data_IF_282415006216
#
_entry.id   IF_282415006216
#
_cell.length_a   1.000
_cell.length_b   1.000
_cell.length_c   1.000
_cell.angle_alpha   90.00
_cell.angle_beta   90.00
_cell.angle_gamma   90.00
#
_symmetry.space_group_name_H-M   'P 1'
#
loop_
_entity.id
_entity.type
_entity.pdbx_description
1 polymer ?
#
# COMPACT_ATOMS: atom_id res chain seq x y z
N UNK A 1 -10.92 -21.82 6.42
CA UNK A 1 -11.04 -20.48 5.92
C UNK A 1 -10.91 -20.52 4.65
N UNK A 2 -11.48 -19.69 3.99
CA UNK A 2 -10.84 -19.43 2.55
C UNK A 2 -9.62 -18.01 2.83
N UNK A 3 -10.43 -17.16 3.74
CA UNK A 3 -9.52 -15.37 3.94
C UNK A 3 -9.28 -15.25 5.39
N UNK A 4 -8.47 -14.86 5.83
CA UNK A 4 -8.07 -14.55 6.97
C UNK A 4 -7.89 -13.23 7.42
N UNK A 5 -8.71 -12.43 8.45
CA UNK A 5 -7.72 -11.04 9.12
C UNK A 5 -6.42 -11.51 9.38
N UNK A 6 -6.14 -10.05 9.57
CA UNK A 6 -4.51 -9.86 9.73
C UNK A 6 -3.93 -9.18 10.78
N UNK A 7 -2.87 -9.11 10.95
CA UNK A 7 -2.40 -7.88 12.18
C UNK A 7 -1.62 -6.44 11.42
N UNK A 8 -2.37 -6.53 9.96
CA UNK A 8 -2.27 -5.53 9.34
C UNK A 8 -2.37 -3.73 9.85
N UNK A 9 -3.36 -3.62 10.82
CA UNK A 9 -3.34 -2.50 11.05
C UNK A 9 -2.51 -1.94 12.53
N UNK A 10 -1.80 -3.16 13.04
CA UNK A 10 -0.65 -3.34 14.21
C UNK A 10 0.97 -2.83 13.55
N UNK A 11 0.61 -2.89 12.08
CA UNK A 11 2.18 -2.75 11.85
C UNK A 11 2.22 -1.54 11.11
N UNK A 12 3.31 -0.86 11.53
CA UNK A 12 3.61 0.64 11.24
C UNK A 12 5.09 0.89 10.80
N UNK A 13 6.08 0.48 10.45
CA UNK A 13 7.00 0.94 10.45
C UNK A 13 7.36 0.15 9.11
N UNK A 14 8.46 0.39 8.38
CA UNK A 14 8.87 -0.12 7.35
C UNK A 14 9.84 -2.09 7.88
N UNK A 15 10.01 -2.12 8.97
CA UNK A 15 10.62 -3.35 9.24
C UNK A 15 9.45 -3.68 9.62
N UNK A 16 8.12 -3.34 10.85
CA UNK A 16 7.25 -4.26 10.76
C UNK A 16 6.31 -4.92 9.29
N UNK A 17 6.48 -4.24 8.17
CA UNK A 17 5.64 -4.63 7.25
C UNK A 17 6.47 -5.28 6.37
N UNK A 18 7.76 -5.24 6.17
CA UNK A 18 8.45 -6.46 5.73
C UNK A 18 8.54 -7.34 6.20
N UNK A 19 8.52 -7.39 7.63
CA UNK A 19 8.65 -8.58 8.28
C UNK A 19 7.26 -9.77 8.59
N UNK A 20 6.08 -8.58 8.26
CA UNK A 20 5.16 -9.54 8.26
C UNK A 20 4.27 -9.95 6.77
N UNK A 21 4.86 -8.92 6.07
CA UNK A 21 4.39 -9.78 4.78
C UNK A 21 5.09 -10.72 4.42
N UNK A 22 6.64 -10.94 4.83
CA UNK A 22 7.36 -11.61 4.36
C UNK A 22 7.15 -13.24 4.90
N UNK A 23 6.65 -13.11 6.30
CA UNK A 23 5.88 -14.13 7.27
C UNK A 23 4.65 -14.78 6.40
N UNK A 24 3.96 -13.70 5.93
CA UNK A 24 2.77 -14.21 5.10
C UNK A 24 3.15 -15.05 3.72
N UNK A 25 4.08 -14.50 2.84
CA UNK A 25 4.24 -14.91 1.37
C UNK A 25 5.27 -15.77 1.97
N UNK A 26 6.54 -15.98 2.68
CA UNK A 26 7.61 -16.65 2.17
C UNK A 26 7.67 -18.09 3.38
N UNK A 27 6.70 -17.84 3.90
CA UNK A 27 6.86 -18.93 5.25
C UNK A 27 5.88 -19.85 4.19
N UNK A 28 5.32 -21.42 4.98
CA UNK A 28 3.77 -22.00 4.81
C UNK A 28 2.76 -21.63 4.75
N UNK A 29 2.84 -20.41 5.63
CA UNK A 29 1.25 -19.59 5.52
C UNK A 29 0.96 -19.19 4.67
N UNK A 30 2.02 -19.26 3.29
CA UNK A 30 1.25 -19.19 1.78
C UNK A 30 0.35 -19.86 1.31
N UNK A 31 0.32 -21.04 1.55
CA UNK A 31 -0.32 -22.16 1.29
C UNK A 31 -1.74 -22.40 1.52
N UNK A 32 -1.81 -21.83 3.02
CA UNK A 32 -3.15 -22.42 4.08
C UNK A 32 -4.11 -20.46 4.64
N UNK A 33 -3.27 -19.84 4.13
CA UNK A 33 -3.25 -18.43 4.50
C UNK A 33 -4.04 -17.36 3.56
N UNK A 34 -4.90 -16.60 3.19
CA UNK A 34 -5.06 -15.94 2.49
C UNK A 34 -4.94 -14.33 3.03
N UNK A 35 -4.37 -13.65 3.04
CA UNK A 35 -4.82 -12.23 4.18
C UNK A 35 -5.52 -11.34 3.67
N UNK A 36 -6.35 -10.64 4.68
CA UNK A 36 -7.10 -9.77 4.12
C UNK A 36 -7.09 -8.53 4.94
N UNK A 37 -6.38 -7.41 4.30
CA UNK A 37 -6.18 -6.30 4.65
C UNK A 37 -6.93 -5.04 5.03
N UNK A 38 -7.65 -5.23 6.05
CA UNK A 38 -7.87 -4.12 6.65
C UNK A 38 -7.78 -2.96 6.95
N UNK A 39 -7.33 -1.53 6.54
CA UNK A 39 -7.04 -0.29 7.10
C UNK A 39 -7.34 0.00 8.55
N UNK A 40 -8.89 -0.34 8.59
CA UNK A 40 -9.60 0.14 10.01
C UNK A 40 -10.91 -1.07 9.63
N UNK A 41 -11.86 -1.06 11.02
CA UNK A 41 -13.03 -2.32 10.93
C UNK A 41 -14.05 -1.27 12.07
N UNK A 42 -15.19 -1.61 12.29
CA UNK A 42 -16.12 -0.84 13.26
C UNK A 42 -15.13 -1.21 14.51
N UNK A 43 -14.29 -2.01 14.74
CA UNK A 43 -14.05 -2.50 15.97
C UNK A 43 -12.14 -1.56 16.38
N UNK A 44 -11.69 -1.24 15.20
CA UNK A 44 -10.60 -0.93 14.92
C UNK A 44 -9.86 0.25 14.27
N UNK A 45 -9.94 1.59 15.28
CA UNK A 45 -9.67 2.50 14.67
C UNK A 45 -8.41 2.97 15.08
N UNK A 46 -7.40 2.18 14.55
CA UNK A 46 -5.76 2.21 14.74
C UNK A 46 -5.31 3.49 15.48
N UNK A 47 -4.45 3.51 16.24
CA UNK A 47 -3.96 4.72 16.63
C UNK A 47 -3.06 5.99 16.00
N UNK A 48 -2.70 5.09 14.71
CA UNK A 48 -2.16 5.80 13.98
C UNK A 48 -2.98 6.30 12.78
N UNK A 49 -4.30 6.26 12.79
CA UNK A 49 -4.70 7.02 11.99
C UNK A 49 -6.10 8.17 12.89
N UNK A 50 -6.03 7.80 13.88
CA UNK A 50 -7.10 8.99 15.02
C UNK A 50 -5.99 10.32 15.19
N UNK A 51 -7.46 11.36 14.81
CA UNK A 51 -6.76 12.55 14.48
C UNK A 51 -5.57 12.67 13.51
N UNK A 52 -5.56 11.75 12.63
CA UNK A 52 -4.44 11.82 11.11
C UNK A 52 -4.85 12.57 10.28
N UNK A 53 -3.61 12.81 9.45
CA UNK A 53 -4.02 14.09 7.81
C UNK A 53 -4.15 13.07 6.88
N UNK A 54 -4.48 13.55 5.82
CA UNK A 54 -5.11 13.20 4.57
C UNK A 54 -4.24 12.13 4.30
N UNK A 55 -2.51 12.26 4.20
CA UNK A 55 -1.23 11.68 3.54
C UNK A 55 -1.45 10.20 4.40
N UNK A 56 -2.13 10.25 5.64
CA UNK A 56 -1.91 8.96 6.49
C UNK A 56 -2.66 7.83 6.20
N UNK A 57 -4.64 8.35 5.55
CA UNK A 57 -5.07 7.52 5.20
C UNK A 57 -4.97 6.63 3.78
N UNK A 58 -4.20 7.81 3.19
CA UNK A 58 -3.56 7.48 1.32
C UNK A 58 -2.79 6.27 1.97
N UNK A 59 -1.74 6.57 2.60
CA UNK A 59 -0.54 5.88 2.87
C UNK A 59 -1.17 4.41 3.31
N UNK A 60 -1.89 4.39 4.39
CA UNK A 60 -2.69 2.93 4.75
C UNK A 60 -3.64 2.23 3.72
N UNK A 61 -4.01 2.85 3.03
CA UNK A 61 -4.85 2.72 1.99
C UNK A 61 -4.06 1.45 0.88
N UNK A 62 -3.05 2.37 0.50
CA UNK A 62 -2.17 2.44 -0.82
C UNK A 62 -1.08 0.71 -0.54
N UNK A 63 -0.68 1.27 0.77
CA UNK A 63 0.03 -0.36 1.44
C UNK A 63 -0.93 -1.73 1.88
N UNK A 64 -2.28 -1.34 2.06
CA UNK A 64 -3.12 -2.63 2.03
C UNK A 64 -3.61 -2.96 0.77
N UNK A 65 -3.58 -1.91 -0.37
CA UNK A 65 -4.00 -2.45 -1.54
C UNK A 65 -3.30 -2.99 -2.45
N UNK A 66 -1.76 -3.03 -2.21
CA UNK A 66 -0.40 -3.67 -3.04
C UNK A 66 0.21 -4.19 -2.19
N UNK A 67 -0.28 -4.44 -1.33
CA UNK A 67 0.71 -5.56 -0.59
C UNK A 67 0.16 -6.84 -0.09
N UNK A 68 -1.69 -6.61 -0.31
CA UNK A 68 -2.16 -8.01 -0.24
C UNK A 68 -3.48 -7.99 -1.78
N UNK A 69 -3.78 -9.33 -1.86
CA UNK A 69 -4.45 -9.01 -3.01
C UNK A 69 -6.17 -9.09 -2.66
N UNK A 70 -6.41 -9.24 -1.39
CA UNK A 70 -7.48 -8.96 -0.65
C UNK A 70 -7.35 -7.97 0.59
N UNK A 71 -8.55 -7.13 0.32
CA UNK A 71 -8.53 -5.67 1.06
C UNK A 71 -9.92 -5.39 1.37
N UNK A 72 -10.00 -4.87 2.23
CA UNK A 72 -11.41 -4.47 2.61
C UNK A 72 -11.52 -3.06 3.26
N UNK A 73 -12.01 -2.04 3.34
CA UNK A 73 -12.49 -0.74 4.48
C UNK A 73 -14.46 -1.07 5.11
N UNK A 74 -13.28 -0.32 6.39
CA UNK A 74 -15.20 0.33 6.73
C UNK A 74 -15.20 1.50 6.42
N UNK A 75 -16.29 1.58 5.30
CA UNK A 75 -16.51 3.14 5.22
C UNK A 75 -18.43 3.25 5.20
N UNK A 76 -18.45 4.36 4.97
CA UNK A 76 -17.82 5.52 5.12
C UNK A 76 -16.95 6.26 5.81
N UNK A 77 -16.82 5.38 6.95
CA UNK A 77 -15.60 6.41 7.91
C UNK A 77 -14.54 6.23 7.68
N UNK A 78 -13.68 5.66 6.67
CA UNK A 78 -12.68 5.47 6.39
C UNK A 78 -12.66 6.59 5.04
N UNK A 79 -13.67 6.82 4.45
CA UNK A 79 -12.98 7.60 3.18
C UNK A 79 -13.24 9.27 3.62
N UNK A 80 -13.99 9.36 4.49
CA UNK A 80 -14.45 10.53 5.25
C UNK A 80 -13.73 10.69 6.07
N UNK A 81 -12.73 9.91 6.65
CA UNK A 81 -11.51 10.03 7.73
C UNK A 81 -12.26 10.69 8.78
N UNK A 82 -12.98 9.88 9.17
CA UNK A 82 -13.33 10.33 10.69
C UNK A 82 -12.83 9.43 11.61
N UNK A 83 -12.23 9.86 12.72
CA UNK A 83 -11.37 8.79 13.44
C UNK A 83 -11.15 9.51 15.08
N UNK A 84 -12.00 10.02 15.16
CA UNK A 84 -12.38 10.26 17.06
C UNK A 84 -12.48 8.91 17.88
N UNK A 85 -11.78 9.04 18.50
CA UNK A 85 -11.83 7.31 19.19
C UNK A 85 -12.20 8.04 20.38
N UNK A 86 -12.76 7.48 21.66
CA UNK A 86 -12.85 7.04 22.87
C UNK A 86 -11.34 6.98 22.94
N UNK A 87 -10.93 7.95 24.29
CA UNK A 87 -9.56 8.30 24.93
C UNK A 87 -8.69 6.92 25.14
N UNK A 88 -7.83 7.09 24.88
CA UNK A 88 -6.96 5.78 25.09
C UNK A 88 -7.32 4.12 24.30
N UNK A 89 -8.17 4.86 23.67
CA UNK A 89 -8.94 3.24 23.11
C UNK A 89 -8.57 3.18 21.51
N UNK A 90 -9.04 1.56 21.18
CA UNK A 90 -8.98 1.96 19.47
C UNK A 90 -10.79 1.85 18.78
N UNK A 91 -11.61 1.69 19.88
CA UNK A 91 -13.22 1.69 19.42
C UNK A 91 -13.10 3.87 18.84
N UNK A 92 -14.40 3.45 17.85
CA UNK A 92 -14.73 4.97 17.39
C UNK A 92 -15.24 5.82 18.60
N UNK A 93 -15.46 7.22 18.54
CA UNK A 93 -15.97 7.44 19.86
C UNK A 93 -17.75 7.53 19.71
N UNK A 94 -18.08 7.80 18.27
CA UNK A 94 -19.30 7.76 17.64
C UNK A 94 -19.54 6.49 17.31
N UNK A 95 -19.86 5.10 17.45
CA UNK A 95 -19.46 4.66 16.45
C UNK A 95 -20.86 3.80 16.56
N UNK A 96 -21.10 3.72 14.75
CA UNK A 96 -22.30 3.16 14.21
C UNK A 96 -22.60 1.67 15.24
N UNK A 97 -21.69 1.01 15.25
CA UNK A 97 -22.38 -0.02 16.24
C UNK A 97 -23.44 -0.33 16.94
N UNK A 98 -23.49 1.01 17.60
CA UNK A 98 -25.06 1.07 18.60
C UNK A 98 -25.52 3.23 18.57
N UNK A 99 -25.91 3.07 17.67
CA UNK A 99 -26.51 3.94 16.73
C UNK A 99 -26.30 4.33 15.28
N UNK A 100 -27.67 5.23 14.54
CA UNK A 100 -27.79 5.29 13.46
C UNK A 100 -26.91 6.63 13.09
N UNK A 101 -25.69 6.08 11.92
CA UNK A 101 -25.10 7.28 11.59
C UNK A 101 -25.45 7.49 10.48
N UNK A 102 -26.40 8.80 9.95
CA UNK A 102 -26.26 9.50 8.36
C UNK A 102 -24.85 9.95 8.04
N UNK A 103 -24.22 9.13 6.83
CA UNK A 103 -22.97 9.68 6.14
C UNK A 103 -23.82 10.66 5.10
N UNK A 104 -22.77 11.34 4.40
CA UNK A 104 -22.72 11.89 3.22
C UNK A 104 -22.24 10.49 2.49
N UNK A 105 -22.99 10.38 1.57
CA UNK A 105 -22.35 9.06 0.83
C UNK A 105 -21.79 9.70 -1.10
N UNK A 106 -21.88 10.88 -0.77
CA UNK A 106 -21.87 11.35 -2.55
C UNK A 106 -20.50 12.14 -1.89
N UNK A 107 -19.87 12.46 -0.65
CA UNK A 107 -18.71 13.46 -0.56
C UNK A 107 -17.50 12.58 -1.08
N UNK A 108 -16.72 13.29 -2.24
CA UNK A 108 -15.62 13.17 -3.04
C UNK A 108 -14.51 14.10 -2.45
N UNK A 109 -13.50 13.56 -1.92
CA UNK A 109 -12.39 14.14 -1.60
C UNK A 109 -11.15 13.07 -2.08
N UNK A 110 -10.00 13.81 -2.25
CA UNK A 110 -8.59 13.19 -2.96
C UNK A 110 -8.63 11.91 -2.45
N UNK A 111 -8.92 11.27 -1.06
CA UNK A 111 -8.93 10.14 -0.57
C UNK A 111 -9.57 9.06 -1.32
N UNK A 112 -10.92 9.60 -2.08
CA UNK A 112 -11.61 8.60 -2.33
C UNK A 112 -11.74 8.48 -3.75
N UNK A 113 -10.60 9.94 -4.38
CA UNK A 113 -10.14 9.55 -5.60
C UNK A 113 -9.00 8.66 -6.13
N UNK A 114 -7.99 8.49 -5.05
CA UNK A 114 -7.12 7.62 -5.07
C UNK A 114 -7.36 5.99 -4.76
N UNK A 115 -8.40 6.14 -4.26
CA UNK A 115 -8.81 4.88 -3.36
C UNK A 115 -9.76 4.35 -5.00
N UNK A 116 -10.06 4.73 -5.96
CA UNK A 116 -11.09 4.54 -7.19
C UNK A 116 -9.66 4.21 -7.94
N UNK A 117 -8.57 5.02 -8.15
CA UNK A 117 -7.49 5.14 -9.30
C UNK A 117 -6.37 3.79 -8.63
N UNK A 118 -6.39 3.77 -6.95
CA UNK A 118 -6.10 2.58 -7.31
C UNK A 118 -6.51 1.24 -7.45
N UNK A 119 -7.88 1.09 -6.91
CA UNK A 119 -8.39 -0.19 -7.13
C UNK A 119 -8.95 -0.07 -8.93
N UNK A 120 -8.99 0.90 -9.43
CA UNK A 120 -8.93 0.97 -11.51
C UNK A 120 -7.50 0.00 -11.56
N UNK A 121 -6.44 0.12 -11.32
CA UNK A 121 -5.20 -0.01 -11.26
C UNK A 121 -4.93 -1.70 -10.92
N UNK A 122 -5.64 -1.85 -10.19
CA UNK A 122 -5.55 -3.25 -9.62
C UNK A 122 -6.31 -4.66 -10.32
N UNK A 123 -7.87 -4.10 -10.26
CA UNK A 123 -8.22 -4.93 -11.82
C UNK A 123 -7.51 -4.85 -12.73
N UNK A 124 -6.49 -3.85 -13.15
CA UNK A 124 -6.18 -3.60 -14.80
C UNK A 124 -4.65 -4.54 -14.62
N UNK A 125 -4.17 -5.01 -13.50
CA UNK A 125 -3.16 -5.23 -13.21
C UNK A 125 -2.79 -6.67 -12.39
N UNK A 126 -2.71 -7.54 -12.99
CA UNK A 126 -2.81 -9.21 -12.23
C UNK A 126 -1.44 -9.41 -10.99
N UNK A 127 -0.50 -8.51 -11.43
CA UNK A 127 0.41 -8.01 -9.99
C UNK A 127 -0.26 -8.30 -8.95
N UNK A 128 -1.38 -7.08 -9.57
CA UNK A 128 -1.84 -6.58 -7.75
C UNK A 128 -2.64 -7.77 -7.44
N UNK A 129 -3.09 -8.71 -8.26
CA UNK A 129 -4.29 -9.93 -7.63
C UNK A 129 -3.63 -11.22 -7.36
N UNK A 130 -2.44 -11.14 -7.05
CA UNK A 130 -1.58 -11.92 -6.44
C UNK A 130 -0.87 -11.18 -5.06
N UNK A 131 -0.98 -11.95 -3.82
CA UNK A 131 -0.54 -11.54 -3.13
C UNK A 131 1.36 -12.14 -2.94
N UNK A 132 1.44 -13.86 -3.08
CA UNK A 132 3.07 -13.80 -2.44
C UNK A 132 4.21 -14.04 -3.67
N UNK A 133 4.00 -13.15 -4.83
CA UNK A 133 4.47 -12.35 -5.35
C UNK A 133 5.43 -11.43 -5.45
N UNK A 134 6.05 -11.35 -4.39
CA UNK A 134 6.39 -9.76 -3.85
C UNK A 134 8.06 -9.86 -3.60
N UNK A 135 8.82 -8.94 -3.94
CA UNK A 135 9.77 -9.29 -3.48
C UNK A 135 10.26 -7.26 -2.96
N UNK A 136 10.73 -7.33 -1.62
CA UNK A 136 11.32 -6.14 -1.13
C UNK A 136 13.00 -5.38 -1.60
N UNK A 137 12.66 -4.21 -2.17
CA UNK A 137 13.88 -3.64 -2.73
C UNK A 137 14.15 -2.87 -1.64
N UNK A 138 15.82 -2.91 -2.01
CA UNK A 138 16.55 -1.96 -0.78
C UNK A 138 16.33 -0.95 -0.97
N UNK A 139 16.12 -0.05 -0.36
CA UNK A 139 16.14 1.43 -0.26
C UNK A 139 16.74 2.05 1.28
N UNK A 140 18.01 3.06 0.82
CA UNK A 140 18.63 3.74 1.95
C UNK A 140 17.80 4.32 2.75
N UNK A 141 16.61 4.48 3.18
CA UNK A 141 15.83 5.52 4.04
C UNK A 141 14.69 4.32 4.57
N UNK A 142 14.62 4.59 5.67
CA UNK A 142 13.68 4.16 6.75
C UNK A 142 11.97 4.32 6.44
N UNK A 143 11.84 5.66 6.27
CA UNK A 143 10.26 6.03 6.06
C UNK A 143 10.06 5.58 4.66
N UNK A 144 10.71 5.06 3.35
CA UNK A 144 10.67 4.36 2.16
C UNK A 144 10.38 2.92 2.23
N UNK A 145 9.35 2.81 1.57
CA UNK A 145 9.25 1.42 1.90
C UNK A 145 9.14 1.24 -0.02
N UNK A 146 10.01 0.00 -0.34
CA UNK A 146 9.74 -0.76 -1.85
C UNK A 146 9.51 -1.81 -1.92
N UNK A 147 9.02 -1.93 -3.31
CA UNK A 147 8.40 -3.79 -3.31
C UNK A 147 8.05 -3.93 -5.31
N UNK A 148 9.08 -4.82 -5.22
CA UNK A 148 8.01 -5.28 -6.77
C UNK A 148 7.58 -6.21 -6.55
N UNK A 149 6.30 -6.65 -7.63
CA UNK A 149 5.12 -7.87 -7.27
C UNK A 149 5.28 -8.53 -9.10
N UNK A 150 4.61 -9.01 -9.39
CA UNK A 150 4.42 -9.66 -10.49
C UNK A 150 3.38 -10.48 -10.62
N UNK A 151 3.05 -10.95 -11.71
CA UNK A 151 1.75 -12.26 -12.51
C UNK A 151 2.61 -13.10 -12.36
N UNK A 152 1.90 -14.49 -12.73
CA UNK A 152 2.35 -15.68 -12.58
C UNK A 152 3.22 -15.71 -13.95
N UNK A 153 3.40 -15.36 -14.89
CA UNK A 153 3.83 -15.54 -16.38
C UNK A 153 4.32 -14.38 -16.27
N UNK A 154 4.67 -13.55 -15.61
CA UNK A 154 5.82 -12.05 -15.17
C UNK A 154 5.76 -11.39 -16.73
N UNK A 155 3.88 -11.09 -17.13
CA UNK A 155 3.49 -10.47 -18.11
C UNK A 155 3.34 -9.13 -17.65
N UNK A 156 2.65 -8.79 -16.42
CA UNK A 156 2.49 -7.66 -15.53
C UNK A 156 3.24 -7.83 -14.35
N UNK A 157 4.53 -6.65 -14.28
CA UNK A 157 4.98 -6.30 -13.88
C UNK A 157 5.34 -5.14 -12.60
N UNK A 158 5.76 -4.83 -11.65
CA UNK A 158 5.08 -3.44 -10.79
C UNK A 158 6.09 -3.52 -9.81
N UNK A 159 6.54 -2.01 -9.91
CA UNK A 159 7.40 -1.47 -8.65
C UNK A 159 6.65 -0.43 -8.01
N UNK A 160 6.61 -0.71 -6.75
CA UNK A 160 6.10 0.14 -5.54
C UNK A 160 6.65 0.54 -4.63
N UNK A 161 6.57 1.99 -4.52
CA UNK A 161 7.14 2.54 -3.78
C UNK A 161 6.39 3.65 -2.66
N UNK A 162 6.52 3.65 -1.19
CA UNK A 162 5.63 4.17 -0.39
C UNK A 162 6.61 4.82 0.30
N UNK A 163 5.86 6.43 0.67
CA UNK A 163 6.38 6.83 1.84
C UNK A 163 5.94 6.92 3.10
N UNK A 164 6.37 6.71 4.42
CA UNK A 164 6.15 6.46 5.35
C UNK A 164 5.65 7.68 6.22
N UNK A 165 6.36 8.63 5.83
CA UNK A 165 6.21 9.72 6.51
C UNK A 165 4.81 10.46 6.46
N UNK A 166 4.03 10.77 7.07
CA UNK A 166 2.91 11.31 6.75
C UNK A 166 3.02 12.77 6.70
N UNK A 167 4.34 13.64 7.34
CA UNK A 167 4.08 15.25 7.66
C UNK A 167 5.29 15.67 6.23
N UNK A 168 6.41 14.80 5.80
CA UNK A 168 7.78 15.68 5.24
C UNK A 168 7.67 14.50 3.90
N UNK A 169 8.31 15.01 2.55
CA UNK A 169 9.22 14.57 1.19
C UNK A 169 9.95 13.73 1.84
N UNK A 170 9.71 12.36 1.25
CA UNK A 170 11.23 11.17 1.85
C UNK A 170 11.87 10.93 0.21
N UNK A 171 12.61 11.39 0.10
CA UNK A 171 14.11 10.97 -0.70
C UNK A 171 14.85 9.76 -1.01
N UNK A 172 15.24 8.72 -1.34
CA UNK A 172 16.37 8.02 -0.98
C UNK A 172 16.35 6.93 -2.90
N UNK A 173 17.42 6.21 -2.69
CA UNK A 173 17.91 5.51 -4.39
C UNK A 173 17.44 3.82 -4.08
N UNK A 174 16.13 3.28 -4.84
CA UNK A 174 16.08 2.15 -4.93
C UNK A 174 16.85 1.48 -5.76
N UNK A 175 17.56 0.12 -5.21
CA UNK A 175 17.70 -0.84 -5.88
C UNK A 175 16.77 -1.50 -6.45
N UNK A 176 16.96 -1.48 -7.93
CA UNK A 176 16.05 -2.77 -8.42
C UNK A 176 16.61 -4.25 -8.37
N UNK A 177 15.68 -4.74 -8.27
CA UNK A 177 15.92 -6.46 -7.71
C UNK A 177 16.17 -7.47 -9.22
N UNK A 178 17.63 -7.19 -10.07
CA UNK A 178 17.64 -7.15 -11.31
C UNK A 178 17.42 -8.70 -11.89
N UNK A 179 17.88 -9.54 -10.58
CA UNK A 179 17.70 -11.18 -10.75
C UNK A 179 16.06 -11.55 -10.49
N UNK A 180 15.38 -10.50 -9.97
CA UNK A 180 14.08 -11.07 -9.81
C UNK A 180 13.15 -10.70 -11.12
N UNK A 181 13.60 -9.58 -11.59
CA UNK A 181 13.65 -8.85 -13.25
C UNK A 181 13.90 -9.55 -14.26
N UNK A 182 14.74 -10.31 -14.10
CA UNK A 182 15.80 -11.27 -15.19
C UNK A 182 16.17 -10.52 -16.31
N UNK A 183 16.53 -9.25 -15.69
CA UNK A 183 17.63 -8.08 -16.45
C UNK A 183 19.24 -8.24 -16.33
N UNK A 184 20.09 -7.93 -17.44
CA UNK A 184 21.45 -7.88 -16.11
C UNK A 184 21.58 -6.22 -15.87
N UNK A 185 22.35 -6.14 -15.38
CA UNK A 185 23.46 -4.86 -14.86
C UNK A 185 23.74 -3.72 -16.62
N UNK A 186 23.08 -2.25 -16.27
CA UNK A 186 23.42 -1.66 -17.38
C UNK A 186 22.01 -1.45 -18.32
N UNK A 187 20.92 -2.79 -18.04
CA UNK A 187 19.51 -3.36 -18.61
C UNK A 187 18.89 -1.84 -18.74
N UNK A 188 18.58 -1.15 -19.62
CA UNK A 188 17.61 0.06 -20.16
C UNK A 188 16.13 -0.06 -19.42
N UNK A 189 15.37 0.56 -18.70
CA UNK A 189 14.14 0.08 -17.88
C UNK A 189 13.20 1.62 -18.30
N UNK A 190 11.89 1.55 -19.12
CA UNK A 190 11.60 2.03 -19.09
C UNK A 190 10.06 1.84 -17.65
N UNK A 191 10.29 3.11 -16.76
CA UNK A 191 8.82 2.79 -15.86
C UNK A 191 8.08 3.95 -15.86
N UNK A 192 6.80 3.48 -15.81
CA UNK A 192 5.40 4.41 -16.01
C UNK A 192 4.74 4.13 -15.08
N UNK A 193 4.53 5.70 -14.42
CA UNK A 193 3.59 5.44 -12.92
C UNK A 193 2.34 6.05 -13.61
N UNK A 194 1.60 4.43 -13.22
CA UNK A 194 0.13 4.25 -13.30
C UNK A 194 -0.68 5.27 -12.84
N UNK A 195 -0.42 6.13 -11.91
CA UNK A 195 -0.99 7.31 -11.02
C UNK A 195 -0.97 8.64 -11.94
N UNK A 196 0.21 8.68 -11.99
CA UNK A 196 0.72 10.26 -12.68
C UNK A 196 0.42 9.94 -13.85
N UNK A 197 0.59 9.03 -14.74
CA UNK A 197 1.14 8.21 -15.93
C UNK A 197 2.43 9.12 -16.39
N UNK A 198 3.04 9.92 -15.73
CA UNK A 198 4.82 9.87 -16.26
C UNK A 198 5.83 8.95 -16.34
N UNK A 199 6.50 9.35 -17.11
CA UNK A 199 7.33 7.93 -17.64
C UNK A 199 8.63 8.41 -17.46
N UNK A 200 9.68 7.48 -16.77
CA UNK A 200 11.15 7.93 -16.69
C UNK A 200 11.88 6.77 -17.08
N UNK A 201 13.11 7.18 -17.61
CA UNK A 201 14.25 6.03 -18.01
C UNK A 201 15.10 5.68 -17.42
N UNK A 202 15.24 4.51 -16.73
CA UNK A 202 16.23 3.92 -16.05
C UNK A 202 17.23 3.13 -16.36
N UNK A 203 18.95 3.76 -16.25
CA UNK A 203 19.81 3.35 -16.96
C UNK A 203 20.47 2.28 -16.08
N UNK A 204 20.29 2.19 -14.94
CA UNK A 204 21.05 1.57 -13.73
C UNK A 204 20.13 0.50 -12.75
N UNK A 205 20.73 0.14 -12.28
CA UNK A 205 20.20 -0.95 -10.49
C UNK A 205 19.55 0.28 -9.92
N UNK A 206 20.26 1.28 -9.45
CA UNK A 206 20.22 2.16 -8.40
C UNK A 206 19.05 3.72 -8.76
N UNK A 207 18.26 3.81 -8.21
CA UNK A 207 17.26 4.94 -9.10
C UNK A 207 16.55 6.22 -8.07
N UNK A 208 17.10 7.29 -8.12
CA UNK A 208 16.64 8.29 -7.36
C UNK A 208 14.79 8.14 -7.70
N UNK A 209 14.25 8.27 -6.02
CA UNK A 209 13.14 8.76 -5.91
C UNK A 209 12.39 9.50 -4.70
N UNK A 210 11.64 10.39 -5.05
CA UNK A 210 11.56 11.55 -4.00
C UNK A 210 10.04 11.77 -3.88
N UNK A 211 9.24 11.31 -2.49
CA UNK A 211 7.68 11.00 -2.59
C UNK A 211 7.37 12.09 -1.69
N UNK A 212 6.38 13.30 -1.76
CA UNK A 212 6.12 14.11 -1.01
C UNK A 212 4.64 13.34 -0.27
N UNK A 213 4.53 13.96 0.94
CA UNK A 213 3.55 13.02 1.57
C UNK A 213 1.60 13.39 0.74
N UNK A 214 1.46 14.63 -0.19
CA UNK A 214 0.35 14.86 -0.83
C UNK A 214 0.08 13.51 -1.90
N UNK A 215 1.07 12.89 -2.16
CA UNK A 215 0.92 11.82 -3.25
C UNK A 215 2.38 10.87 -2.64
N UNK A 216 2.25 10.07 -1.44
CA UNK A 216 2.98 9.54 -0.97
C UNK A 216 3.66 8.46 -1.30
N UNK A 217 3.33 7.78 -2.64
CA UNK A 217 3.67 6.77 -3.56
C UNK A 217 3.61 7.03 -4.77
N UNK A 218 4.34 5.84 -5.32
CA UNK A 218 4.50 5.96 -7.01
C UNK A 218 3.93 4.20 -7.29
N UNK A 219 3.01 4.05 -8.24
CA UNK A 219 2.86 2.74 -8.42
C UNK A 219 3.62 2.50 -10.23
N UNK A 220 4.43 1.71 -10.21
CA UNK A 220 5.05 1.77 -11.76
C UNK A 220 4.96 0.72 -12.05
N UNK A 221 4.55 0.59 -12.97
CA UNK A 221 4.62 -0.83 -14.37
C UNK A 221 5.91 -0.79 -15.53
N UNK A 222 6.83 -1.54 -15.26
CA UNK A 222 7.29 -1.94 -15.81
C UNK A 222 7.92 -2.37 -17.00
N UNK A 223 8.62 -1.30 -18.22
CA UNK A 223 8.79 -2.10 -19.57
C UNK A 223 10.34 -2.06 -19.57
N UNK A 224 10.45 -3.58 -20.16
CA UNK A 224 11.56 -4.09 -19.96
C UNK A 224 12.32 -3.70 -21.72
#
# INVERSE_FOLDING_TARGET
>A
FTQSYTYFTWRNSKKEFVEYVEELTKTDQKEYMRPNFWPNTPDINPYHLQGANEPKFIQRYVLAATLSSNIGIYGPVYEQMISEAITGKEEYLNSEKFQICDYDWFKENKLTRIISKVNQIRHEHEALQQTNNIHFCKVENNNLIAFYKWNQERTDELLIIINLDQYYPQQGTVQLPLAQLGISQGHHLIVKDLVTQSSYNWHGEWNFVELHPTLPFHIFKIIK
#
